data_IF_816121010109
#
_entry.id   IF_816121010109
#
_cell.length_a   1.000
_cell.length_b   1.000
_cell.length_c   1.000
_cell.angle_alpha   90.00
_cell.angle_beta   90.00
_cell.angle_gamma   90.00
#
_symmetry.space_group_name_H-M   'P 1'
#
loop_
_entity.id
_entity.type
_entity.pdbx_description
1 polymer ?
#
# COMPACT_ATOMS: atom_id res chain seq x y z
N UNK A 1 -15.04 -9.65 -20.32
CA UNK A 1 -14.57 -9.37 -18.81
C UNK A 1 -13.58 -7.90 -19.53
N UNK A 2 -13.85 -7.35 -18.64
CA UNK A 2 -12.76 -6.20 -19.05
C UNK A 2 -11.05 -6.34 -18.75
N UNK A 3 -10.49 -6.37 -19.60
CA UNK A 3 -8.71 -6.60 -19.93
C UNK A 3 -8.37 -5.54 -18.86
N UNK A 4 -7.23 -6.30 -18.23
CA UNK A 4 -6.85 -6.08 -16.95
C UNK A 4 -5.15 -6.35 -16.73
N UNK A 5 -4.34 -5.28 -16.77
CA UNK A 5 -2.94 -5.79 -16.45
C UNK A 5 -2.46 -5.52 -15.03
N UNK A 6 -1.24 -6.45 -14.46
CA UNK A 6 -1.10 -5.79 -13.07
C UNK A 6 0.65 -5.08 -13.28
N UNK A 7 0.75 -4.00 -12.26
CA UNK A 7 1.75 -3.71 -12.27
C UNK A 7 2.46 -4.19 -11.11
N UNK A 8 3.42 -4.35 -10.47
CA UNK A 8 4.20 -4.51 -9.64
C UNK A 8 5.59 -3.97 -9.07
N UNK A 9 6.25 -3.15 -8.31
CA UNK A 9 7.28 -2.77 -7.86
C UNK A 9 8.05 -3.74 -7.53
N UNK A 10 9.12 -4.10 -7.64
CA UNK A 10 9.73 -5.33 -7.36
C UNK A 10 11.47 -4.87 -6.60
N UNK A 11 11.57 -5.32 -5.88
CA UNK A 11 12.90 -5.10 -5.18
C UNK A 11 13.80 -6.43 -4.56
N UNK A 12 14.69 -6.77 -5.14
CA UNK A 12 15.12 -8.32 -4.42
C UNK A 12 14.62 -9.64 -4.44
N UNK A 13 14.17 -9.43 -5.72
CA UNK A 13 12.82 -10.81 -5.44
C UNK A 13 13.14 -12.17 -5.12
N UNK A 14 11.90 -12.55 -4.25
CA UNK A 14 12.32 -13.86 -3.41
C UNK A 14 11.61 -14.91 -3.63
N UNK A 15 10.89 -15.85 -3.55
CA UNK A 15 10.09 -17.09 -3.96
C UNK A 15 8.76 -16.84 -3.62
N UNK A 16 8.22 -15.56 -2.92
CA UNK A 16 7.07 -14.51 -2.73
C UNK A 16 6.90 -14.00 -3.88
N UNK A 17 7.57 -13.38 -4.69
CA UNK A 17 7.14 -13.18 -6.43
C UNK A 17 7.15 -14.47 -7.12
N UNK A 18 7.26 -15.22 -7.34
CA UNK A 18 6.67 -16.74 -8.02
C UNK A 18 5.62 -17.01 -7.41
N UNK A 19 5.32 -17.17 -5.84
CA UNK A 19 3.55 -17.51 -5.53
C UNK A 19 3.20 -16.17 -5.99
N UNK A 20 3.38 -15.14 -5.66
CA UNK A 20 2.33 -14.25 -6.38
C UNK A 20 2.02 -14.12 -7.69
N UNK A 21 2.72 -14.47 -8.47
CA UNK A 21 2.83 -14.91 -9.97
C UNK A 21 1.85 -16.18 -10.57
N UNK A 22 2.14 -17.14 -9.98
CA UNK A 22 1.30 -18.50 -9.64
C UNK A 22 0.05 -18.23 -9.96
N UNK A 23 -0.44 -17.40 -8.64
CA UNK A 23 -1.74 -17.26 -7.90
C UNK A 23 -2.75 -16.03 -8.72
N UNK A 24 -1.68 -15.34 -9.61
CA UNK A 24 -2.34 -14.66 -10.54
C UNK A 24 -2.32 -15.04 -11.42
N UNK A 25 -1.48 -15.88 -12.31
CA UNK A 25 -2.36 -17.22 -13.16
C UNK A 25 -3.48 -18.06 -13.61
N UNK A 26 -3.85 -17.93 -11.83
CA UNK A 26 -4.90 -18.80 -11.79
C UNK A 26 -6.54 -18.18 -11.35
N UNK A 27 -6.16 -16.86 -11.47
CA UNK A 27 -6.98 -15.98 -11.24
C UNK A 27 -8.79 -16.27 -12.80
N UNK A 28 -9.64 -16.15 -12.15
CA UNK A 28 -10.80 -16.41 -12.30
C UNK A 28 -11.20 -15.39 -13.87
N UNK A 29 -11.16 -14.12 -13.23
CA UNK A 29 -10.71 -13.25 -14.25
C UNK A 29 -9.00 -12.99 -14.74
N UNK A 30 -8.60 -13.81 -16.04
CA UNK A 30 -7.52 -13.52 -16.18
C UNK A 30 -7.05 -12.07 -16.39
N UNK A 31 -5.72 -12.23 -15.78
CA UNK A 31 -4.60 -10.74 -16.13
C UNK A 31 -3.84 -11.16 -17.73
N UNK A 32 -3.89 -9.70 -18.30
CA UNK A 32 -3.97 -10.16 -19.67
C UNK A 32 -2.03 -9.84 -20.03
N UNK A 33 -1.41 -9.18 -18.75
CA UNK A 33 -0.10 -8.57 -18.55
C UNK A 33 0.16 -8.24 -17.09
N UNK A 34 1.48 -9.12 -16.82
CA UNK A 34 1.87 -8.55 -15.32
C UNK A 34 3.12 -7.52 -16.02
N UNK A 35 3.20 -6.42 -15.27
CA UNK A 35 3.99 -5.59 -15.61
C UNK A 35 5.22 -5.57 -14.44
N UNK A 36 6.43 -5.83 -14.36
CA UNK A 36 7.40 -5.96 -13.16
C UNK A 36 8.36 -4.29 -13.42
N UNK A 37 8.16 -3.96 -12.34
CA UNK A 37 9.77 -2.64 -12.38
C UNK A 37 10.31 -2.69 -11.31
N UNK A 38 11.28 -3.93 -11.95
CA UNK A 38 12.66 -3.78 -11.04
C UNK A 38 13.33 -3.00 -10.57
N UNK A 39 13.46 -2.60 -9.30
CA UNK A 39 14.57 -1.92 -9.25
C UNK A 39 16.71 -2.42 -8.73
N UNK A 40 17.28 -2.28 -9.22
CA UNK A 40 18.74 -2.90 -9.48
C UNK A 40 18.07 -4.70 -10.29
N UNK A 41 18.97 -4.55 -11.93
CA UNK A 41 19.29 -5.41 -12.48
C UNK A 41 19.66 -6.72 -12.09
N UNK A 42 20.62 -6.23 -11.69
CA UNK A 42 21.69 -7.47 -11.22
C UNK A 42 20.73 -8.37 -9.98
N UNK A 43 19.71 -7.88 -9.44
CA UNK A 43 19.09 -8.62 -8.28
C UNK A 43 18.01 -9.58 -8.77
N UNK A 44 17.05 -9.11 -9.85
CA UNK A 44 16.34 -9.92 -10.94
C UNK A 44 17.12 -10.99 -11.71
N UNK A 45 18.45 -10.48 -12.66
CA UNK A 45 19.06 -11.72 -13.44
C UNK A 45 19.32 -13.02 -12.50
N UNK A 46 19.79 -12.90 -10.83
CA UNK A 46 20.38 -13.42 -10.07
C UNK A 46 18.94 -14.36 -9.70
N UNK A 47 17.57 -13.68 -9.68
CA UNK A 47 16.58 -14.27 -9.44
C UNK A 47 16.10 -15.14 -10.89
N UNK A 48 15.69 -14.70 -11.77
CA UNK A 48 15.14 -15.38 -13.03
C UNK A 48 16.50 -16.22 -13.66
N UNK A 49 16.21 -17.27 -13.80
CA UNK A 49 16.50 -18.50 -14.53
C UNK A 49 15.37 -18.54 -15.76
N UNK A 50 16.32 -19.26 -16.87
CA UNK A 50 15.56 -19.68 -17.88
C UNK A 50 14.41 -20.68 -17.74
N UNK A 51 13.95 -21.18 -16.64
CA UNK A 51 12.62 -21.74 -16.41
C UNK A 51 11.49 -21.22 -15.71
N UNK A 52 11.86 -19.67 -15.28
CA UNK A 52 11.41 -18.89 -14.76
C UNK A 52 10.54 -18.27 -16.01
N UNK A 53 11.83 -17.42 -16.39
CA UNK A 53 11.15 -17.48 -18.38
C UNK A 53 10.21 -17.85 -18.90
N UNK A 54 10.53 -19.15 -19.01
CA UNK A 54 9.43 -19.94 -19.92
C UNK A 54 7.71 -20.43 -19.31
N UNK A 55 8.05 -20.24 -17.88
CA UNK A 55 6.69 -20.01 -17.11
C UNK A 55 5.83 -19.29 -16.81
N UNK A 56 5.98 -17.86 -17.81
CA UNK A 56 5.19 -16.93 -17.54
C UNK A 56 5.36 -16.09 -19.27
N UNK A 57 4.45 -16.32 -19.62
CA UNK A 57 4.76 -15.62 -21.11
C UNK A 57 3.77 -14.62 -21.20
N UNK A 58 2.89 -13.94 -20.32
CA UNK A 58 2.68 -12.24 -20.11
C UNK A 58 2.95 -11.64 -19.42
N UNK A 59 4.55 -11.38 -19.06
CA UNK A 59 5.48 -11.05 -17.98
C UNK A 59 6.22 -9.69 -18.69
N UNK A 60 5.72 -8.79 -18.76
CA UNK A 60 7.26 -7.41 -19.15
C UNK A 60 7.80 -7.14 -17.76
N UNK A 61 8.86 -6.89 -17.71
CA UNK A 61 10.17 -6.75 -17.14
C UNK A 61 10.74 -5.29 -17.78
N UNK A 62 10.82 -4.77 -16.36
CA UNK A 62 11.50 -3.42 -16.56
C UNK A 62 12.59 -2.63 -15.41
N UNK A 63 13.65 -2.54 -15.81
CA UNK A 63 14.10 -2.29 -14.78
C UNK A 63 14.91 -0.54 -14.57
N UNK A 64 15.11 -0.12 -13.40
CA UNK A 64 14.83 1.34 -12.96
C UNK A 64 16.36 0.70 -11.99
N UNK A 65 17.21 1.86 -11.47
CA UNK A 65 18.56 1.93 -10.61
C UNK A 65 17.80 2.80 -9.30
N UNK A 66 18.73 2.07 -8.29
CA UNK A 66 17.86 2.68 -6.71
C UNK A 66 17.79 4.22 -6.94
N UNK A 67 18.69 4.59 -7.21
CA UNK A 67 18.46 6.30 -7.37
C UNK A 67 17.72 7.10 -7.94
N UNK A 68 16.79 6.23 -8.85
CA UNK A 68 15.67 6.66 -10.11
C UNK A 68 14.38 6.06 -9.29
N UNK A 69 14.51 4.85 -7.73
CA UNK A 69 13.23 4.69 -7.38
C UNK A 69 12.54 5.90 -6.72
N UNK A 70 11.24 6.10 -7.21
CA UNK A 70 10.01 6.99 -6.17
C UNK A 70 8.94 6.03 -5.72
N UNK A 71 8.07 6.65 -5.16
CA UNK A 71 6.98 5.54 -4.94
C UNK A 71 5.70 5.78 -6.08
N UNK A 72 5.79 7.03 -6.28
CA UNK A 72 4.94 7.59 -6.93
C UNK A 72 5.43 7.27 -8.61
N UNK A 73 6.47 7.75 -8.72
CA UNK A 73 6.72 7.49 -10.01
C UNK A 73 7.61 6.58 -10.98
N UNK A 74 8.25 5.67 -10.06
CA UNK A 74 8.59 4.36 -10.57
C UNK A 74 6.59 3.96 -11.00
N UNK A 75 5.63 3.65 -9.92
CA UNK A 75 4.13 3.14 -10.35
C UNK A 75 4.04 3.88 -12.10
N UNK A 76 3.78 4.89 -11.76
CA UNK A 76 3.44 5.84 -13.19
C UNK A 76 4.41 4.91 -14.46
N UNK A 77 5.70 4.85 -14.10
CA UNK A 77 6.45 4.76 -15.36
C UNK A 77 6.20 3.03 -15.33
N UNK A 78 5.57 2.60 -14.57
CA UNK A 78 5.32 0.34 -14.75
C UNK A 78 3.57 1.13 -15.42
N UNK A 79 3.09 2.39 -15.26
CA UNK A 79 1.78 2.18 -15.44
C UNK A 79 1.16 2.57 -17.07
N UNK A 80 2.71 3.33 -17.35
CA UNK A 80 3.04 3.74 -18.74
C UNK A 80 2.82 2.53 -19.82
N UNK A 81 3.24 1.17 -19.47
CA UNK A 81 3.81 0.52 -20.27
C UNK A 81 2.30 -0.36 -20.62
N UNK A 82 1.21 0.45 -19.77
CA UNK A 82 -0.26 -0.75 -19.87
C UNK A 82 -1.27 0.32 -20.96
N UNK A 83 -1.72 -0.23 -21.76
CA UNK A 83 -3.52 0.27 -22.45
C UNK A 83 -4.79 -0.33 -21.92
N UNK A 84 -4.14 -0.77 -20.90
CA UNK A 84 -5.98 -1.61 -20.30
C UNK A 84 -6.84 -0.56 -19.54
N UNK A 85 -7.98 -0.28 -19.88
CA UNK A 85 -8.81 0.14 -19.24
C UNK A 85 -8.86 0.28 -17.61
N UNK A 86 -8.37 -1.07 -17.25
CA UNK A 86 -8.21 -1.29 -16.00
C UNK A 86 -6.64 -1.97 -15.59
N UNK A 87 -6.28 -1.42 -14.74
CA UNK A 87 -4.73 -1.51 -13.92
C UNK A 87 -4.70 -2.39 -12.39
N UNK A 88 -4.14 -2.98 -12.39
CA UNK A 88 -4.01 -3.34 -10.30
C UNK A 88 -2.60 -3.06 -9.89
N UNK A 89 -2.53 -2.23 -8.87
CA UNK A 89 -0.76 -1.67 -8.02
C UNK A 89 -0.87 -2.94 -6.88
N UNK A 90 0.08 -3.94 -7.24
CA UNK A 90 0.40 -4.71 -6.06
C UNK A 90 1.90 -4.72 -5.48
N UNK A 91 2.24 -4.96 -4.64
CA UNK A 91 3.57 -5.39 -4.25
C UNK A 91 4.20 -6.74 -4.10
N UNK A 92 4.74 -7.00 -4.11
CA UNK A 92 5.28 -8.30 -4.73
C UNK A 92 5.41 -9.36 -3.09
N UNK A 93 5.14 -9.05 -2.26
CA UNK A 93 4.50 -9.71 -1.01
C UNK A 93 3.09 -10.12 -0.63
N UNK A 94 2.05 -9.54 -1.74
CA UNK A 94 0.71 -9.28 -1.06
C UNK A 94 0.27 -10.54 -2.17
N UNK A 95 0.16 -11.86 -1.43
CA UNK A 95 -0.11 -12.92 -1.76
C UNK A 95 -2.06 -13.25 -1.92
N UNK A 96 -2.55 -13.34 -3.35
CA UNK A 96 -3.82 -13.73 -3.56
C UNK A 96 -4.71 -14.54 -2.57
N UNK A 97 -5.62 -14.47 -1.63
CA UNK A 97 -6.10 -15.56 -1.09
C UNK A 97 -6.94 -16.40 -1.06
N UNK A 98 -7.21 -16.09 -2.97
CA UNK A 98 -8.20 -17.28 -3.73
C UNK A 98 -7.62 -16.75 -5.22
N UNK A 99 -8.35 -17.61 -5.79
CA UNK A 99 -8.54 -17.24 -7.93
C UNK A 99 -9.50 -16.37 -7.79
N UNK A 100 -10.22 -15.67 -6.72
CA UNK A 100 -11.38 -14.26 -7.22
C UNK A 100 -10.97 -13.05 -7.01
N UNK A 101 -9.88 -12.77 -6.66
CA UNK A 101 -9.22 -11.30 -5.93
C UNK A 101 -9.89 -10.40 -7.43
N UNK A 102 -9.25 -10.72 -8.51
CA UNK A 102 -9.26 -9.81 -9.61
C UNK A 102 -10.44 -9.64 -9.83
N UNK A 103 -11.56 -10.41 -9.86
CA UNK A 103 -12.74 -10.59 -10.20
C UNK A 103 -13.50 -9.35 -9.35
N UNK A 104 -13.21 -9.39 -8.03
CA UNK A 104 -13.97 -8.71 -6.91
C UNK A 104 -13.63 -7.49 -6.66
N UNK A 105 -12.20 -6.97 -7.18
CA UNK A 105 -11.57 -5.85 -7.21
C UNK A 105 -12.45 -5.29 -8.61
N UNK A 106 -12.56 -5.53 -9.62
CA UNK A 106 -13.08 -5.01 -10.38
C UNK A 106 -14.50 -4.78 -10.28
N UNK A 107 -15.42 -5.47 -9.67
CA UNK A 107 -16.63 -5.85 -9.75
C UNK A 107 -17.86 -4.51 -9.10
N UNK A 108 -16.66 -3.18 -8.24
CA UNK A 108 -17.38 -1.91 -7.97
C UNK A 108 -17.50 -0.84 -8.75
N UNK A 109 -16.38 -1.24 -10.42
CA UNK A 109 -16.09 -0.63 -10.99
C UNK A 109 -17.86 -0.70 -12.22
N UNK A 110 -18.58 -1.22 -11.61
CA UNK A 110 -19.62 -1.08 -12.62
C UNK A 110 -20.93 0.11 -11.87
N UNK A 111 -19.93 0.70 -11.23
CA UNK A 111 -20.32 2.41 -10.82
C UNK A 111 -19.61 3.14 -11.58
N UNK A 112 -19.68 3.50 -12.93
CA UNK A 112 -18.94 4.47 -13.27
C UNK A 112 -18.16 5.88 -12.53
N UNK A 113 -18.59 6.40 -11.39
CA UNK A 113 -18.24 7.14 -10.59
C UNK A 113 -17.07 6.43 -9.49
N UNK A 114 -16.79 5.10 -9.65
CA UNK A 114 -15.56 4.03 -9.21
C UNK A 114 -14.68 4.51 -9.75
N UNK A 115 -13.54 5.21 -9.62
CA UNK A 115 -12.27 5.39 -10.03
C UNK A 115 -11.30 4.63 -9.31
N UNK A 116 -11.35 3.95 -8.17
CA UNK A 116 -10.42 3.03 -7.77
C UNK A 116 -10.76 1.87 -6.49
N UNK A 117 -10.72 0.95 -6.45
CA UNK A 117 -11.09 -0.09 -5.75
C UNK A 117 -9.69 -0.82 -4.89
N UNK A 118 -9.79 -1.00 -3.71
CA UNK A 118 -8.69 -1.34 -2.95
C UNK A 118 -8.85 -2.83 -2.25
N UNK A 119 -8.09 -3.85 -2.16
CA UNK A 119 -8.81 -4.72 -1.16
C UNK A 119 -8.11 -5.29 0.33
N UNK A 120 -8.58 -6.16 0.74
CA UNK A 120 -8.91 -6.38 2.33
C UNK A 120 -7.32 -7.33 2.58
N UNK A 121 -6.42 -6.57 3.38
CA UNK A 121 -5.40 -6.95 3.75
C UNK A 121 -5.29 -8.14 4.93
N UNK A 122 -5.06 -8.92 4.67
CA UNK A 122 -5.54 -10.25 5.69
C UNK A 122 -4.20 -10.55 6.45
N UNK A 123 -3.84 -11.37 7.50
CA UNK A 123 -3.01 -11.33 8.20
C UNK A 123 -2.12 -12.90 7.97
N UNK A 124 -0.82 -12.82 7.72
CA UNK A 124 -0.58 -14.18 7.29
C UNK A 124 -0.37 -15.06 9.04
N UNK A 125 -0.48 -16.21 8.45
CA UNK A 125 0.00 -16.93 9.40
C UNK A 125 0.90 -17.42 10.61
N UNK A 126 1.89 -16.50 10.45
CA UNK A 126 3.54 -15.83 11.26
C UNK A 126 3.25 -14.87 12.08
N UNK A 127 1.80 -13.80 11.65
CA UNK A 127 2.14 -12.96 12.00
C UNK A 127 1.26 -12.49 13.56
N UNK A 128 2.22 -11.76 14.45
CA UNK A 128 2.15 -11.10 15.70
C UNK A 128 0.31 -11.31 15.96
N UNK A 129 -0.06 -11.15 17.09
CA UNK A 129 -1.92 -11.05 17.82
C UNK A 129 -2.19 -9.58 17.63
N UNK A 130 -1.15 -8.27 17.82
CA UNK A 130 -1.19 -7.21 17.96
C UNK A 130 -1.40 -6.91 16.58
N UNK A 131 -0.13 -7.05 15.48
CA UNK A 131 -0.37 -6.83 13.96
C UNK A 131 -1.60 -7.53 13.65
N UNK A 132 -2.12 -8.61 13.85
CA UNK A 132 -3.31 -9.44 13.46
C UNK A 132 -4.38 -8.68 13.57
N UNK A 133 -4.61 -7.62 14.83
CA UNK A 133 -5.49 -7.23 15.46
C UNK A 133 -5.63 -5.92 14.66
N UNK A 134 -4.22 -4.92 15.04
CA UNK A 134 -4.45 -4.05 13.84
C UNK A 134 -5.27 -3.83 11.97
N UNK A 135 -4.63 -4.90 11.81
CA UNK A 135 -5.24 -5.52 10.23
C UNK A 135 -6.52 -6.01 10.21
N UNK A 136 -7.37 -6.44 11.29
CA UNK A 136 -8.74 -6.78 11.08
C UNK A 136 -9.57 -5.17 11.69
N UNK A 137 -8.61 -4.31 12.21
CA UNK A 137 -9.39 -3.18 12.81
C UNK A 137 -9.54 -2.34 11.86
N UNK A 138 -7.67 -2.10 10.93
CA UNK A 138 -7.91 -1.04 9.15
C UNK A 138 -8.38 -1.95 8.56
N UNK A 139 -9.15 -3.24 8.29
CA UNK A 139 -9.28 -3.57 7.44
C UNK A 139 -11.01 -4.72 7.33
N UNK A 140 -11.69 -4.27 7.61
CA UNK A 140 -12.98 -4.92 8.21
C UNK A 140 -13.47 -5.85 7.55
N UNK A 141 -14.50 -6.40 7.38
CA UNK A 141 -15.45 -7.22 6.69
C UNK A 141 -15.99 -6.41 5.96
N UNK A 142 -16.63 -5.71 6.45
CA UNK A 142 -17.85 -5.17 5.17
C UNK A 142 -17.35 -3.96 4.02
N UNK A 143 -17.94 -4.30 3.14
CA UNK A 143 -17.08 -3.30 1.80
C UNK A 143 -17.90 -2.06 2.05
N UNK A 144 -17.34 -1.20 1.63
CA UNK A 144 -17.32 0.10 1.52
C UNK A 144 -17.39 0.85 -0.03
N UNK A 145 -18.01 1.72 -0.31
CA UNK A 145 -17.73 2.56 -1.37
C UNK A 145 -18.25 4.06 -0.39
N UNK A 146 -17.07 5.07 -1.13
CA UNK A 146 -16.77 6.25 -0.25
C UNK A 146 -16.79 7.45 -0.90
N UNK A 147 -16.95 8.85 -0.60
CA UNK A 147 -17.25 9.57 -1.48
C UNK A 147 -16.73 11.33 -0.83
N UNK A 148 -16.41 11.95 -1.68
CA UNK A 148 -16.17 13.35 -0.62
C UNK A 148 -16.71 13.76 0.72
N UNK A 149 -18.32 13.23 0.83
CA UNK A 149 -19.39 13.87 1.76
C UNK A 149 -19.15 13.02 2.73
N UNK A 150 -18.01 12.01 2.84
CA UNK A 150 -17.50 10.68 3.73
C UNK A 150 -16.40 11.33 4.96
N UNK A 151 -15.79 12.22 3.85
CA UNK A 151 -14.68 12.60 4.50
C UNK A 151 -14.80 13.74 6.21
N UNK A 152 -15.88 14.29 6.05
CA UNK A 152 -16.33 14.94 7.33
C UNK A 152 -16.61 14.42 8.32
N UNK A 153 -16.96 13.05 8.79
CA UNK A 153 -17.47 12.06 9.26
C UNK A 153 -16.09 10.85 9.51
N UNK A 154 -15.35 10.63 8.46
CA UNK A 154 -14.47 9.73 8.74
C UNK A 154 -13.29 10.16 8.57
N UNK A 155 -12.65 11.35 8.48
CA UNK A 155 -11.73 12.05 8.36
C UNK A 155 -10.47 11.38 7.01
N UNK A 156 -9.66 10.86 7.89
CA UNK A 156 -7.92 9.90 6.80
C UNK A 156 -8.85 8.81 6.19
N UNK A 157 -9.74 8.23 6.86
CA UNK A 157 -10.42 6.97 6.47
C UNK A 157 -11.10 6.86 4.96
N UNK A 158 -11.87 8.36 4.79
CA UNK A 158 -12.50 8.55 4.13
C UNK A 158 -12.02 8.19 2.40
N UNK A 159 -10.49 8.66 2.44
CA UNK A 159 -9.14 8.31 1.55
C UNK A 159 -8.07 7.77 1.74
N UNK A 160 -8.51 6.48 2.97
CA UNK A 160 -7.65 5.33 3.18
C UNK A 160 -7.56 4.34 2.12
N UNK A 161 -6.56 4.41 1.08
CA UNK A 161 -6.24 2.96 0.20
C UNK A 161 -5.31 2.92 0.40
N UNK A 162 -4.92 1.64 -0.78
CA UNK A 162 -3.68 0.81 -0.25
C UNK A 162 -2.94 0.31 -1.47
N UNK A 163 -1.93 0.92 -1.89
CA UNK A 163 -1.15 0.13 -3.38
C UNK A 163 -0.55 -1.25 -2.82
N UNK A 164 -0.90 -1.70 -1.21
CA UNK A 164 -0.54 -3.61 -1.69
C UNK A 164 -1.25 -4.09 -2.58
N UNK A 165 -2.71 -3.81 -3.05
CA UNK A 165 -3.72 -4.18 -3.84
C UNK A 165 -4.61 -3.32 -3.90
N UNK A 166 -5.09 -2.95 -5.00
CA UNK A 166 -5.41 -1.75 -5.81
C UNK A 166 -5.73 -2.02 -7.00
N UNK A 167 -7.03 -1.79 -7.48
CA UNK A 167 -7.40 -1.40 -8.79
C UNK A 167 -8.09 0.13 -9.18
N UNK A 168 -7.64 -0.02 -10.17
CA UNK A 168 -7.69 1.70 -11.11
C UNK A 168 -8.07 1.57 -12.37
N UNK A 169 -9.45 3.06 -12.48
CA UNK A 169 -10.11 3.17 -13.73
C UNK A 169 -9.15 3.87 -14.78
N UNK A 170 -8.36 3.49 -16.01
CA UNK A 170 -7.15 4.17 -16.53
C UNK A 170 -7.86 5.55 -16.61
N UNK A 171 -8.75 5.59 -17.54
CA UNK A 171 -9.61 6.81 -18.13
C UNK A 171 -9.55 8.08 -17.04
N UNK A 172 -9.53 7.77 -15.65
CA UNK A 172 -9.73 8.67 -14.11
C UNK A 172 -8.20 9.22 -13.80
N UNK A 173 -7.36 7.65 -13.68
CA UNK A 173 -6.26 8.05 -13.77
C UNK A 173 -5.31 8.75 -14.33
N UNK A 174 -5.80 8.87 -15.63
CA UNK A 174 -4.91 9.85 -16.95
C UNK A 174 -5.50 11.61 -16.31
N UNK A 175 -6.61 10.98 -16.44
CA UNK A 175 -7.28 12.73 -15.98
C UNK A 175 -6.40 13.24 -15.04
N UNK A 176 -6.58 12.93 -13.91
CA UNK A 176 -6.09 12.72 -12.30
C UNK A 176 -4.22 13.05 -12.23
N UNK A 177 -3.81 12.65 -13.72
CA UNK A 177 -2.21 12.36 -14.16
C UNK A 177 -1.63 11.43 -12.97
N UNK A 178 -2.16 10.52 -12.66
CA UNK A 178 -1.35 9.32 -11.99
C UNK A 178 -1.25 10.20 -10.52
N UNK A 179 -0.21 8.96 -9.68
CA UNK A 179 0.36 9.05 -8.31
C UNK A 179 1.53 10.98 -8.47
N UNK A 180 1.28 11.09 -7.02
CA UNK A 180 2.43 12.07 -6.78
C UNK A 180 3.77 11.47 -7.05
N UNK A 181 4.63 12.31 -7.90
CA UNK A 181 6.24 11.61 -8.01
C UNK A 181 6.91 12.71 -6.36
N UNK A 182 8.18 12.29 -6.70
CA UNK A 182 8.85 12.67 -5.48
C UNK A 182 8.29 12.35 -4.31
N UNK A 183 7.21 12.00 -3.18
CA UNK A 183 6.69 11.33 -2.04
C UNK A 183 7.91 10.49 -1.36
N UNK A 184 7.95 10.46 -0.33
CA UNK A 184 8.67 9.05 0.41
C UNK A 184 7.26 8.20 0.66
N UNK A 185 5.75 8.81 1.35
CA UNK A 185 4.93 7.71 1.55
C UNK A 185 3.90 8.12 0.84
N UNK A 186 2.74 7.72 0.83
CA UNK A 186 1.16 7.70 0.27
C UNK A 186 0.84 8.45 -0.50
N UNK A 187 1.72 7.96 -1.56
CA UNK A 187 1.38 7.97 -3.18
C UNK A 187 0.03 7.58 -3.33
N UNK A 188 -0.64 5.91 -2.73
CA UNK A 188 -1.66 5.95 -3.00
C UNK A 188 -3.05 6.95 -2.25
N UNK A 189 -2.57 7.08 -1.18
CA UNK A 189 -3.85 8.12 -0.03
C UNK A 189 -4.01 9.83 -0.98
N UNK A 190 -2.59 10.10 -1.64
CA UNK A 190 -2.79 11.21 -1.96
C UNK A 190 -3.11 11.43 -3.53
N UNK A 191 -3.18 10.31 -4.27
CA UNK A 191 -4.15 9.67 -5.36
C UNK A 191 -5.76 9.91 -5.21
N UNK A 192 -5.80 8.72 -3.61
CA UNK A 192 -6.94 8.49 -3.80
C UNK A 192 -7.96 9.89 -2.91
N UNK A 193 -7.32 10.95 -2.19
CA UNK A 193 -8.11 12.45 -2.01
C UNK A 193 -8.23 12.87 -3.01
N UNK A 194 -6.96 13.12 -4.02
CA UNK A 194 -7.98 13.61 -5.44
C UNK A 194 -8.69 13.04 -6.50
N UNK A 195 -8.99 11.97 -5.94
CA UNK A 195 -10.34 11.07 -6.56
C UNK A 195 -11.09 11.46 -5.72
N UNK A 196 -11.29 11.63 -4.80
CA UNK A 196 -12.73 12.25 -3.79
C UNK A 196 -12.82 13.83 -4.28
N UNK A 197 -11.52 14.67 -4.22
CA UNK A 197 -11.79 15.80 -4.71
C UNK A 197 -12.25 16.21 -6.38
N UNK A 198 -12.12 15.30 -7.05
CA UNK A 198 -12.63 15.21 -8.36
C UNK A 198 -13.89 14.81 -8.27
N UNK A 199 -15.14 14.52 -7.19
CA UNK A 199 -16.41 13.81 -7.15
C UNK A 199 -16.54 12.64 -7.41
N UNK A 200 -14.88 12.17 -8.44
CA UNK A 200 -14.97 10.11 -8.42
C UNK A 200 -15.26 9.33 -6.71
N UNK A 201 -15.27 8.19 -6.54
CA UNK A 201 -15.59 7.50 -5.18
C UNK A 201 -14.66 6.08 -5.07
N UNK A 202 -14.25 5.79 -4.13
CA UNK A 202 -13.27 4.86 -3.65
C UNK A 202 -13.96 3.55 -3.49
N UNK A 203 -13.50 2.54 -3.66
CA UNK A 203 -14.46 1.30 -2.86
C UNK A 203 -13.36 0.45 -2.32
N UNK A 204 -13.70 0.01 -0.97
CA UNK A 204 -13.16 -1.06 -0.62
C UNK A 204 -13.77 -2.25 -0.77
N UNK A 205 -13.00 -3.15 -2.01
CA UNK A 205 -13.68 -4.41 -1.64
C UNK A 205 -12.93 -5.24 -0.83
N UNK A 206 -13.78 -5.79 0.48
CA UNK A 206 -13.82 -6.56 1.43
C UNK A 206 -13.67 -8.11 1.30
N UNK A 207 -14.21 -8.67 0.34
CA UNK A 207 -14.09 -10.10 -0.28
C UNK A 207 -13.19 -10.13 -1.22
N UNK A 208 -12.21 -8.91 -1.45
CA UNK A 208 -11.19 -8.89 -2.65
C UNK A 208 -9.73 -9.30 -1.49
N UNK A 209 -9.35 -10.77 -1.10
CA UNK A 209 -8.36 -10.36 0.21
C UNK A 209 -7.12 -11.07 -0.31
N UNK A 210 -5.42 -10.08 0.15
CA UNK A 210 -4.45 -10.80 -0.30
C UNK A 210 -3.86 -11.18 1.00
N UNK A 211 -2.90 -11.72 1.46
CA UNK A 211 -1.81 -12.43 3.05
C UNK A 211 -1.03 -11.00 2.15
N UNK A 212 -1.00 -10.01 3.26
CA UNK A 212 -0.25 -8.91 3.64
C UNK A 212 0.32 -8.63 5.08
N UNK A 213 1.94 -9.25 5.66
CA UNK A 213 2.10 -8.31 7.27
C UNK A 213 3.50 -8.66 7.46
N UNK A 214 3.59 -7.67 8.33
CA UNK A 214 4.94 -7.30 8.42
C UNK A 214 5.22 -7.49 10.23
N UNK A 215 5.49 -8.19 10.84
CA UNK A 215 6.05 -8.44 12.02
C UNK A 215 7.32 -6.93 12.32
N UNK A 216 6.82 -5.39 12.25
CA UNK A 216 7.97 -4.54 12.36
C UNK A 216 8.25 -4.63 14.15
N UNK A 217 9.90 -4.13 14.26
CA UNK A 217 10.19 -3.93 15.40
C UNK A 217 9.99 -2.78 15.96
N UNK A 218 10.13 -2.34 17.16
CA UNK A 218 9.78 -0.92 17.47
C UNK A 218 10.44 0.17 16.79
N UNK A 219 11.66 -0.13 16.95
CA UNK A 219 12.73 1.12 15.42
C UNK A 219 12.27 0.83 14.17
N UNK A 220 11.62 -0.40 13.88
CA UNK A 220 11.03 0.04 12.64
C UNK A 220 9.99 0.54 12.31
N UNK A 221 9.12 0.69 13.41
CA UNK A 221 7.91 0.99 13.48
C UNK A 221 8.28 2.80 13.83
N UNK A 222 8.79 3.28 14.74
CA UNK A 222 9.65 4.37 14.13
C UNK A 222 9.84 4.75 13.16
N UNK A 223 10.89 4.55 12.60
CA UNK A 223 11.38 4.86 11.04
C UNK A 223 10.55 5.24 10.04
N UNK A 224 9.40 3.91 9.97
CA UNK A 224 8.16 3.85 8.98
C UNK A 224 7.41 5.01 9.33
N UNK A 225 6.88 5.12 10.25
CA UNK A 225 5.97 6.26 10.81
C UNK A 225 6.93 7.58 11.07
N UNK A 226 7.97 7.87 10.80
CA UNK A 226 8.68 8.92 10.61
C UNK A 226 8.57 9.27 9.16
N UNK A 227 8.89 8.56 8.30
CA UNK A 227 8.28 8.89 6.66
C UNK A 227 7.01 8.89 7.06
N UNK A 228 5.95 8.42 7.42
CA UNK A 228 4.51 9.10 7.49
C UNK A 228 4.54 10.32 7.74
N UNK A 229 5.23 10.88 8.64
CA UNK A 229 5.09 11.89 9.41
C UNK A 229 5.85 13.19 8.26
N UNK A 230 6.63 12.98 7.36
CA UNK A 230 6.96 13.36 6.58
C UNK A 230 6.24 13.75 5.31
N UNK A 231 6.03 13.11 4.84
CA UNK A 231 4.74 12.56 3.97
C UNK A 231 3.35 14.02 4.13
N UNK A 232 3.04 13.92 5.34
CA UNK A 232 2.42 14.44 6.20
C UNK A 232 2.25 15.75 5.70
N UNK A 233 3.91 16.43 6.38
CA UNK A 233 4.39 17.74 6.72
C UNK A 233 4.46 18.32 4.70
N UNK A 234 4.81 17.09 3.89
CA UNK A 234 4.80 17.74 2.62
C UNK A 234 3.79 17.78 1.55
N UNK A 235 2.79 17.18 1.96
CA UNK A 235 1.24 17.28 1.95
C UNK A 235 0.51 18.22 2.46
N UNK A 236 0.38 19.11 2.85
CA UNK A 236 -0.53 19.48 3.96
C UNK A 236 -2.07 19.73 2.92
N UNK A 237 -1.98 20.05 2.14
CA UNK A 237 -2.99 19.93 1.14
C UNK A 237 -4.25 18.73 1.46
N UNK A 238 -3.41 18.06 1.53
CA UNK A 238 -4.19 16.29 1.68
C UNK A 238 -4.45 16.08 3.02
N UNK A 239 -3.59 16.54 3.83
CA UNK A 239 -3.33 15.86 5.56
C UNK A 239 -4.11 17.08 6.62
N UNK A 240 -3.80 18.54 6.11
CA UNK A 240 -3.95 19.75 7.47
C UNK A 240 -5.79 19.44 7.30
N UNK A 241 -5.54 19.35 8.74
CA UNK A 241 -7.13 19.75 9.72
C UNK A 241 -7.63 17.99 9.32
N UNK A 242 -7.06 17.07 9.41
CA UNK A 242 -7.63 15.70 9.64
C UNK A 242 -6.74 15.60 10.86
N UNK A 243 -7.78 15.15 12.13
CA UNK A 243 -7.20 14.16 13.60
C UNK A 243 -7.24 12.83 12.72
N UNK A 244 -5.86 12.11 12.95
CA UNK A 244 -4.75 11.12 12.57
C UNK A 244 -4.79 10.68 14.34
N UNK A 245 -4.54 11.29 14.66
CA UNK A 245 -3.98 11.00 16.42
C UNK A 245 -5.20 9.84 17.42
N UNK A 246 -6.47 10.55 16.93
CA UNK A 246 -7.44 9.99 17.63
C UNK A 246 -7.83 8.62 17.14
N UNK A 247 -7.99 8.00 15.87
CA UNK A 247 -7.62 6.80 15.87
C UNK A 247 -6.99 5.69 15.93
N UNK A 248 -5.59 6.54 16.32
CA UNK A 248 -4.39 5.63 16.86
C UNK A 248 -4.92 5.32 18.43
N UNK A 249 -4.68 6.27 18.99
CA UNK A 249 -5.45 6.27 20.63
C UNK A 249 -6.85 5.02 20.36
N UNK A 250 -7.63 4.98 19.86
CA UNK A 250 -8.80 4.02 19.59
C UNK A 250 -8.40 2.81 19.07
N UNK A 251 -8.00 2.63 18.45
CA UNK A 251 -7.16 1.56 17.86
C UNK A 251 -5.92 0.62 19.79
N UNK A 252 -5.21 1.58 20.05
CA UNK A 252 -4.83 1.16 21.06
C UNK A 252 -5.36 0.76 22.61
N UNK A 253 -6.37 1.65 22.50
CA UNK A 253 -7.99 0.99 23.65
C UNK A 253 -8.42 -0.45 23.54
N UNK A 254 -9.11 -0.39 22.38
CA UNK A 254 -9.08 -1.82 21.71
C UNK A 254 -8.52 -2.68 21.40
N UNK A 255 -7.04 -2.49 21.32
CA UNK A 255 -6.06 -3.58 21.03
C UNK A 255 -6.18 -4.16 23.12
N UNK A 256 -5.88 -3.26 23.55
CA UNK A 256 -6.03 -3.41 24.96
C UNK A 256 -7.13 -4.41 25.47
N UNK A 257 -8.09 -4.39 24.82
CA UNK A 257 -9.15 -4.88 25.51
C UNK A 257 -9.53 -6.33 24.72
N UNK A 258 -8.60 -6.31 23.46
CA UNK A 258 -8.95 -7.78 22.61
C UNK A 258 -7.26 -8.64 23.54
N UNK A 259 -6.46 -7.95 23.78
CA UNK A 259 -5.55 -8.87 24.51
C UNK A 259 -5.86 -9.35 26.01
N UNK A 260 -6.19 -8.44 27.00
CA UNK A 260 -7.30 -9.36 28.18
C UNK A 260 -8.05 -10.08 27.68
N UNK A 261 -8.90 -10.37 26.89
CA UNK A 261 -9.73 -11.26 26.56
C UNK A 261 -8.95 -12.36 25.22
N UNK A 262 -7.98 -12.05 24.84
CA UNK A 262 -7.15 -13.03 24.44
C UNK A 262 -6.45 -13.81 25.54
N UNK A 263 -6.49 -13.32 26.70
CA UNK A 263 -5.54 -14.07 27.75
C UNK A 263 -4.30 -13.83 27.96
N UNK A 264 -4.14 -12.49 27.25
CA UNK A 264 -2.50 -12.13 26.87
C UNK A 264 -2.48 -10.47 27.14
N UNK A 265 -2.47 -10.36 28.38
CA UNK A 265 -2.12 -9.30 29.13
C UNK A 265 -0.98 -8.66 29.19
N UNK A 266 0.07 -9.41 28.81
CA UNK A 266 1.64 -8.79 29.25
C UNK A 266 2.00 -8.25 28.03
N UNK A 267 1.51 -8.53 26.61
CA UNK A 267 1.94 -8.39 25.33
C UNK A 267 1.35 -6.15 25.49
N UNK A 268 0.59 -6.10 26.39
CA UNK A 268 0.18 -4.92 26.54
C UNK A 268 1.35 -3.53 26.74
N UNK A 269 2.55 -4.42 27.41
CA UNK A 269 3.75 -3.91 27.62
C UNK A 269 4.22 -3.74 26.52
N UNK A 270 4.46 -4.82 25.20
CA UNK A 270 4.67 -3.99 24.00
C UNK A 270 4.07 -3.12 23.35
N UNK A 271 2.33 -3.96 23.63
CA UNK A 271 1.83 -2.65 22.40
C UNK A 271 1.99 -0.84 22.82
N UNK A 272 2.23 -1.02 23.86
CA UNK A 272 2.31 0.56 24.15
C UNK A 272 4.05 0.88 23.48
N UNK A 273 5.02 0.19 23.96
CA UNK A 273 6.19 0.31 23.37
C UNK A 273 6.14 0.79 21.83
N UNK A 274 5.66 -0.52 20.98
CA UNK A 274 5.46 -0.15 19.66
C UNK A 274 4.61 0.89 19.23
N UNK A 275 3.48 1.58 20.05
CA UNK A 275 2.39 2.58 20.11
C UNK A 275 3.51 3.82 20.04
N UNK A 276 4.15 4.16 21.19
CA UNK A 276 4.98 4.63 21.86
C UNK A 276 5.94 5.47 20.53
N UNK A 277 6.51 3.93 20.24
CA UNK A 277 7.71 4.24 18.85
C UNK A 277 7.01 4.97 17.44
N UNK A 278 5.56 4.39 17.24
CA UNK A 278 4.69 5.11 16.27
C UNK A 278 4.46 6.49 16.36
N UNK A 279 4.25 6.74 17.85
CA UNK A 279 4.06 8.17 17.72
C UNK A 279 4.98 9.07 18.11
N UNK A 280 6.07 9.08 18.44
CA UNK A 280 7.44 9.27 18.11
C UNK A 280 8.18 9.23 17.02
N UNK A 281 7.61 8.32 16.26
CA UNK A 281 8.63 8.78 14.93
C UNK A 281 7.17 10.00 13.91
N UNK A 282 6.01 9.27 14.37
CA UNK A 282 5.21 9.99 13.29
C UNK A 282 5.44 12.12 14.00
N UNK A 283 5.56 12.00 15.23
CA UNK A 283 5.59 13.70 15.58
C UNK A 283 7.11 14.43 15.16
N UNK A 284 7.97 13.25 14.90
CA UNK A 284 9.46 13.58 14.60
C UNK A 284 9.58 13.98 13.13
N UNK A 285 8.97 12.93 12.41
CA UNK A 285 8.35 13.26 11.06
C UNK A 285 7.73 14.53 10.48
N UNK A 286 6.81 15.16 11.34
CA UNK A 286 6.08 16.40 10.87
C UNK A 286 7.16 17.47 11.11
N UNK A 287 7.77 16.73 11.48
CA UNK A 287 9.09 18.43 12.07
C UNK A 287 10.32 18.03 11.56
N UNK A 288 10.53 16.97 10.60
CA UNK A 288 12.13 16.92 10.23
C UNK A 288 12.52 17.69 9.53
N UNK A 289 11.97 19.21 8.97
CA UNK A 289 12.85 20.58 8.69
C UNK A 289 13.66 21.06 9.87
N UNK A 290 13.61 20.70 11.29
CA UNK A 290 13.99 21.12 12.61
C UNK A 290 15.04 20.16 12.80
N UNK A 291 15.04 18.92 12.04
CA UNK A 291 16.59 18.47 12.10
C UNK A 291 17.47 18.02 11.52
N UNK A 292 18.80 18.26 11.42
CA UNK A 292 19.87 17.76 10.99
C UNK A 292 20.06 16.80 9.96
N UNK A 293 20.38 16.82 8.47
CA UNK A 293 20.25 16.02 7.47
C UNK A 293 20.45 14.46 7.68
N UNK A 294 22.04 14.31 8.32
CA UNK A 294 22.45 13.24 8.84
C UNK A 294 21.41 12.11 10.21
N UNK A 295 20.72 13.14 10.85
CA UNK A 295 19.69 12.76 11.44
C UNK A 295 18.38 11.92 10.80
N UNK A 296 17.66 12.95 9.69
CA UNK A 296 16.83 12.53 9.01
C UNK A 296 17.14 11.25 8.46
N UNK A 297 17.79 11.22 7.86
CA UNK A 297 18.17 10.10 7.21
C UNK A 297 18.90 8.59 8.29
N UNK A 298 19.18 9.11 9.23
CA UNK A 298 19.06 7.86 10.13
C UNK A 298 18.05 7.46 10.74
N UNK A 299 16.81 8.13 10.78
CA UNK A 299 15.55 8.32 11.44
C UNK A 299 14.55 7.39 9.96
N UNK A 300 14.29 7.87 8.98
CA UNK A 300 14.19 6.97 7.60
C UNK A 300 14.33 6.05 7.75
N UNK A 301 13.33 4.95 6.83
CA UNK A 301 13.48 3.88 6.51
C UNK A 301 13.78 3.78 5.18
N UNK A 302 13.11 4.73 4.98
CA UNK A 302 13.85 5.36 2.80
C UNK A 302 14.98 6.13 2.76
N UNK A 303 16.32 5.60 3.24
CA UNK A 303 17.24 7.02 3.01
C UNK A 303 17.64 7.41 2.20
N UNK A 304 17.70 6.72 0.62
CA UNK A 304 17.66 6.76 -0.85
C UNK A 304 17.12 8.18 -1.07
N UNK A 305 15.76 8.17 -0.58
CA UNK A 305 15.06 9.88 -0.84
C UNK A 305 15.31 11.08 -0.36
N UNK A 306 16.43 10.70 0.36
CA UNK A 306 16.76 11.87 1.23
C UNK A 306 18.30 12.66 0.19
N UNK A 307 18.88 11.29 -1.00
CA UNK A 307 20.03 11.29 -1.35
C UNK A 307 19.65 12.40 -2.82
N UNK A 308 18.57 12.13 -3.23
CA UNK A 308 18.08 12.83 -4.51
C UNK A 308 17.88 14.34 -4.50
N UNK A 309 17.29 14.65 -2.61
CA UNK A 309 17.13 16.10 -2.67
C UNK A 309 18.28 16.67 -2.75
#
# INVERSE_FOLDING_TARGET
MAETDVIIPVYKPTSKLTDLLDRLKTQTCPVRRIILINTEKQYFDAFADRGFWERYDNLLVRHVAKEEFDHGGTRNYGVSFSDAPYFIMMTDDALPKDDKLVERLLAPFGDEKVAMSYARQMPDKECGIIESYTRSFNYPGEPRVKSAEDIKGMGIKAFFASNVCAAYRREVFDELKGFCSHTIFNEDMIYARGVLDASYKIAYASDAKVIHSHNYSGLQQLRRNFDLGVSHAEHPEVFAGILTESEGIRLVGKTVGYLCKAGKPWLIIRLFWQSGCKYLGYFMGKRYRSFPEWLVKRLSMNREYWSCL
#
